data_IF_205971339700
#
_entry.id   IF_205971339700
#
_cell.length_a   1.000
_cell.length_b   1.000
_cell.length_c   1.000
_cell.angle_alpha   90.00
_cell.angle_beta   90.00
_cell.angle_gamma   90.00
#
_symmetry.space_group_name_H-M   'P 1'
#
loop_
_entity.id
_entity.type
_entity.pdbx_description
1 polymer ?
#
# COMPACT_ATOMS: atom_id res chain seq x y z
N UNK A 1 32.03 46.37 -41.28
CA UNK A 1 32.27 46.86 -39.51
C UNK A 1 31.13 47.17 -39.05
N UNK A 2 30.81 46.19 -38.26
CA UNK A 2 30.47 45.83 -36.99
C UNK A 2 29.85 46.70 -35.64
N UNK A 3 28.96 45.87 -35.10
CA UNK A 3 27.95 46.96 -33.96
C UNK A 3 26.82 45.78 -33.32
N UNK A 4 27.66 45.03 -32.86
CA UNK A 4 26.91 43.95 -31.98
C UNK A 4 25.90 44.39 -31.24
N UNK A 5 24.17 44.15 -31.15
CA UNK A 5 23.23 44.34 -30.01
C UNK A 5 23.57 43.37 -29.09
N UNK A 6 23.40 44.25 -27.68
CA UNK A 6 23.23 43.04 -26.32
C UNK A 6 22.32 42.32 -25.96
N UNK A 7 22.74 40.89 -25.35
CA UNK A 7 22.22 40.05 -24.80
C UNK A 7 21.58 40.53 -24.02
N UNK A 8 19.67 40.23 -24.49
CA UNK A 8 18.97 40.08 -22.87
C UNK A 8 19.47 38.61 -22.56
N UNK A 9 19.88 38.42 -21.33
CA UNK A 9 20.12 37.58 -20.21
C UNK A 9 18.45 37.70 -19.53
N UNK A 10 17.40 36.56 -19.96
CA UNK A 10 16.32 36.39 -19.08
C UNK A 10 16.57 34.84 -18.29
N UNK A 11 16.67 35.37 -16.59
CA UNK A 11 16.86 34.31 -16.35
C UNK A 11 15.78 33.21 -16.18
N UNK A 12 15.98 31.94 -16.67
CA UNK A 12 15.01 30.61 -16.83
C UNK A 12 14.51 30.81 -14.96
N UNK A 13 13.43 31.03 -14.71
CA UNK A 13 13.37 30.70 -13.16
C UNK A 13 12.96 28.73 -13.29
N UNK A 14 14.30 28.39 -12.97
CA UNK A 14 14.14 26.82 -12.42
C UNK A 14 12.47 26.54 -11.35
N UNK A 15 12.37 25.81 -12.68
CA UNK A 15 10.99 25.18 -11.80
C UNK A 15 11.30 24.73 -10.82
N UNK A 16 10.17 25.21 -9.69
CA UNK A 16 10.35 24.71 -8.39
C UNK A 16 9.64 23.24 -8.36
N UNK A 17 10.81 22.24 -8.56
CA UNK A 17 9.98 20.50 -8.57
C UNK A 17 9.71 20.51 -7.13
N UNK A 18 8.75 20.62 -7.01
CA UNK A 18 7.74 20.03 -4.99
C UNK A 18 8.47 19.46 -4.69
N UNK A 19 9.41 19.52 -3.31
CA UNK A 19 10.08 18.53 -2.77
C UNK A 19 8.66 17.67 -2.29
N UNK A 20 8.59 16.56 -2.84
CA UNK A 20 7.02 15.82 -2.08
C UNK A 20 7.82 15.32 -0.84
N UNK A 21 7.47 15.82 0.33
CA UNK A 21 7.80 15.41 1.78
C UNK A 21 8.38 14.09 2.31
N UNK A 22 9.32 14.06 3.03
CA UNK A 22 9.17 12.88 3.08
C UNK A 22 8.62 12.04 3.94
N UNK A 23 8.08 11.28 3.29
CA UNK A 23 7.10 9.97 3.50
C UNK A 23 7.58 8.84 4.86
N UNK A 24 7.05 9.22 6.14
CA UNK A 24 6.57 8.09 7.06
C UNK A 24 6.08 7.27 6.95
N UNK A 25 6.58 6.10 7.75
CA UNK A 25 5.81 5.16 7.71
C UNK A 25 5.38 4.50 9.07
N UNK A 26 4.28 4.70 9.99
CA UNK A 26 3.50 4.50 11.20
C UNK A 26 2.45 3.50 11.45
N UNK A 27 2.35 2.81 12.62
CA UNK A 27 0.56 2.60 13.28
C UNK A 27 -0.17 3.16 13.09
N UNK A 28 -1.20 2.42 12.92
CA UNK A 28 -2.18 4.06 12.35
C UNK A 28 -2.85 3.89 14.28
N UNK A 29 -3.85 4.97 14.45
CA UNK A 29 -4.41 5.79 15.77
C UNK A 29 -5.91 5.40 15.11
N UNK A 30 -6.69 5.60 16.26
CA UNK A 30 -8.25 5.52 15.87
C UNK A 30 -8.29 6.73 14.98
N UNK A 31 -7.62 8.24 15.32
CA UNK A 31 -8.07 8.94 15.19
C UNK A 31 -7.54 9.18 13.25
N UNK A 32 -6.76 8.28 12.76
CA UNK A 32 -6.36 8.11 11.20
C UNK A 32 -7.51 7.53 10.53
N UNK A 33 -8.76 6.73 11.17
CA UNK A 33 -9.72 5.79 10.52
C UNK A 33 -10.84 7.17 9.49
N UNK A 34 -11.27 8.71 9.69
CA UNK A 34 -11.73 9.16 8.85
C UNK A 34 -10.83 9.76 7.60
N UNK A 35 -9.53 9.45 7.59
CA UNK A 35 -8.09 9.67 6.90
C UNK A 35 -8.34 8.70 5.90
N UNK A 36 -8.09 7.34 6.69
CA UNK A 36 -8.14 5.69 5.49
C UNK A 36 -9.59 5.81 4.72
N UNK A 37 -10.67 6.47 5.54
CA UNK A 37 -12.00 6.19 4.60
C UNK A 37 -12.07 7.06 3.80
N UNK A 38 -11.59 8.35 3.70
CA UNK A 38 -11.38 9.40 2.86
C UNK A 38 -10.43 9.04 1.80
N UNK A 39 -9.43 8.43 1.93
CA UNK A 39 -8.68 7.74 1.34
C UNK A 39 -9.20 6.78 -0.34
N UNK A 40 -10.03 5.73 0.35
CA UNK A 40 -10.35 4.92 0.27
C UNK A 40 -11.42 5.55 -0.75
N UNK A 41 -12.93 6.23 -0.34
CA UNK A 41 -13.59 6.61 -1.11
C UNK A 41 -13.08 7.44 -2.41
N UNK A 42 -11.78 8.46 -2.35
CA UNK A 42 -11.81 8.88 -3.22
C UNK A 42 -10.42 8.45 -4.47
N UNK A 43 -10.34 7.15 -3.66
CA UNK A 43 -9.58 6.32 -4.61
C UNK A 43 -10.06 6.03 -6.38
N UNK A 44 -11.41 5.88 -6.07
CA UNK A 44 -12.83 5.44 -7.09
C UNK A 44 -12.68 3.80 -7.62
N UNK A 45 -11.71 2.85 -7.12
CA UNK A 45 -11.10 1.82 -7.42
C UNK A 45 -11.48 0.84 -6.06
N UNK A 46 -11.34 1.21 -5.04
CA UNK A 46 -11.31 0.06 -4.02
C UNK A 46 -13.49 0.51 -3.54
N UNK A 47 -13.62 -0.75 -2.95
CA UNK A 47 -14.84 -0.96 -2.60
C UNK A 47 -14.75 -0.13 -1.05
N UNK A 48 -15.70 0.64 -0.85
CA UNK A 48 -15.83 1.68 0.34
C UNK A 48 -16.66 0.79 1.59
N UNK A 49 -16.02 0.44 2.16
CA UNK A 49 -16.68 0.13 3.63
C UNK A 49 -17.40 1.25 4.48
N UNK A 50 -17.61 0.56 5.85
CA UNK A 50 -18.45 1.90 6.13
C UNK A 50 -17.62 2.37 7.02
N UNK A 51 -17.67 4.08 7.62
CA UNK A 51 -16.48 4.75 8.05
C UNK A 51 -16.03 4.09 9.37
N UNK A 52 -17.04 3.58 9.83
CA UNK A 52 -16.69 2.36 11.30
C UNK A 52 -15.89 1.72 10.95
N UNK A 53 -15.88 0.90 9.72
CA UNK A 53 -14.95 0.03 9.69
C UNK A 53 -13.18 0.15 9.83
N UNK A 54 -12.81 1.25 9.23
CA UNK A 54 -11.95 1.67 9.50
C UNK A 54 -11.67 2.12 10.83
N UNK A 55 -12.46 2.87 11.46
CA UNK A 55 -11.93 3.25 13.06
C UNK A 55 -11.66 1.76 13.65
N UNK A 56 -12.36 0.86 13.38
CA UNK A 56 -12.15 -0.62 14.04
C UNK A 56 -10.75 -1.38 13.17
N UNK A 57 -10.75 -1.09 12.19
CA UNK A 57 -9.03 -1.04 11.85
C UNK A 57 -7.81 -0.78 12.31
N UNK A 58 -8.50 1.05 12.72
CA UNK A 58 -7.15 1.88 13.51
C UNK A 58 -7.28 1.48 15.20
N UNK A 59 -8.38 0.43 15.45
CA UNK A 59 -7.96 0.02 16.88
C UNK A 59 -7.67 -1.48 17.17
N UNK A 60 -8.67 -1.97 16.73
CA UNK A 60 -7.83 -3.63 16.39
C UNK A 60 -7.08 -4.28 15.81
N UNK A 61 -6.84 -3.60 14.50
CA UNK A 61 -5.75 -4.36 14.05
C UNK A 61 -4.68 -3.32 14.05
N UNK A 62 -4.33 -2.31 14.35
CA UNK A 62 -3.13 -1.00 14.28
C UNK A 62 -1.64 -2.01 14.13
N UNK A 63 -2.08 -3.37 14.83
CA UNK A 63 -0.36 -3.70 15.09
C UNK A 63 0.15 -4.85 13.57
N UNK A 64 -1.43 -4.75 12.90
CA UNK A 64 -0.84 -5.48 11.52
C UNK A 64 -1.62 -4.81 10.22
N UNK A 65 -1.54 -3.32 10.64
CA UNK A 65 -1.61 -2.10 9.64
C UNK A 65 -0.68 -1.36 9.77
N UNK A 66 -0.59 -0.13 8.30
CA UNK A 66 0.34 0.76 8.37
C UNK A 66 -0.41 2.04 7.66
N UNK A 67 0.37 3.10 8.33
CA UNK A 67 -0.19 4.42 7.68
C UNK A 67 1.12 4.94 6.87
N UNK A 68 0.90 5.49 5.82
CA UNK A 68 2.15 6.71 5.46
C UNK A 68 1.87 8.21 5.83
N UNK A 69 2.53 8.98 6.22
CA UNK A 69 2.36 10.17 6.52
C UNK A 69 3.64 11.03 5.70
N UNK A 70 2.78 11.97 5.42
CA UNK A 70 3.72 13.33 4.56
C UNK A 70 2.82 14.51 5.14
N UNK A 71 3.67 15.45 5.96
CA UNK A 71 3.34 16.85 6.81
C UNK A 71 2.57 16.58 7.61
N UNK A 72 2.26 15.68 8.40
CA UNK A 72 1.64 14.67 9.56
C UNK A 72 0.00 14.49 8.96
N UNK A 73 -0.11 14.62 7.56
CA UNK A 73 -1.18 14.01 7.12
C UNK A 73 -1.18 12.54 6.56
N UNK A 74 -2.45 11.74 6.84
CA UNK A 74 -2.04 10.54 6.11
C UNK A 74 -2.50 10.63 4.45
N UNK A 75 -1.80 10.01 4.29
CA UNK A 75 -1.20 10.22 2.57
C UNK A 75 -1.39 8.62 1.66
N UNK A 76 -1.37 7.72 2.91
CA UNK A 76 -1.73 5.83 2.61
C UNK A 76 -1.56 5.13 3.70
N UNK A 77 -2.44 3.56 3.16
CA UNK A 77 -2.58 2.87 4.17
C UNK A 77 -2.16 1.72 3.45
N UNK A 78 -1.90 0.23 4.35
CA UNK A 78 -2.57 -1.18 4.42
C UNK A 78 -3.00 -1.39 5.71
N UNK A 79 -4.35 -1.92 5.48
CA UNK A 79 -4.71 -2.79 6.30
C UNK A 79 -4.85 -3.98 6.24
N UNK A 80 -4.49 -4.97 7.40
CA UNK A 80 -4.10 -6.53 7.55
C UNK A 80 -4.25 -7.04 8.29
N UNK A 81 -4.84 -8.36 8.67
CA UNK A 81 -4.85 -9.03 10.14
C UNK A 81 -4.03 -10.52 9.80
N UNK A 82 -3.88 -11.04 10.79
CA UNK A 82 -3.20 -12.44 10.82
C UNK A 82 -4.27 -13.36 11.13
N UNK A 83 -4.04 -14.38 9.85
CA UNK A 83 -5.13 -15.56 9.63
C UNK A 83 -5.23 -16.27 10.80
N UNK A 84 -6.60 -16.24 11.68
CA UNK A 84 -6.81 -17.08 12.85
C UNK A 84 -6.30 -18.65 13.03
N UNK A 85 -6.56 -19.04 11.30
CA UNK A 85 -6.28 -20.62 11.14
C UNK A 85 -5.05 -21.12 10.48
N UNK A 86 -3.92 -20.25 10.50
CA UNK A 86 -3.00 -19.91 9.60
C UNK A 86 -2.17 -18.88 10.36
N UNK A 87 -1.53 -18.76 11.42
CA UNK A 87 -1.04 -17.76 12.21
C UNK A 87 0.25 -16.78 11.20
N UNK A 88 1.06 -17.58 10.54
CA UNK A 88 2.23 -17.88 9.61
C UNK A 88 2.07 -16.87 8.55
N UNK A 89 0.48 -16.40 8.54
CA UNK A 89 -0.35 -15.86 7.22
C UNK A 89 -0.60 -14.41 7.83
N UNK A 90 -0.20 -13.48 7.25
CA UNK A 90 -0.83 -12.41 7.03
C UNK A 90 -1.80 -11.98 5.71
N UNK A 91 -3.12 -11.65 5.95
CA UNK A 91 -3.80 -11.11 4.64
C UNK A 91 -4.02 -9.50 4.93
N UNK A 92 -3.23 -9.05 3.63
CA UNK A 92 -3.60 -7.55 3.34
C UNK A 92 -5.06 -7.69 2.86
N UNK A 93 -5.87 -6.54 3.34
CA UNK A 93 -7.11 -6.42 2.72
C UNK A 93 -6.92 -5.23 1.87
N UNK A 94 -6.95 -3.79 2.40
CA UNK A 94 -6.75 -2.43 1.06
C UNK A 94 -5.42 -2.19 1.06
N UNK A 95 -4.96 -1.98 0.09
CA UNK A 95 -3.77 -1.00 0.27
C UNK A 95 -4.29 0.36 -0.65
N UNK A 96 -4.46 1.62 -0.22
CA UNK A 96 -4.57 2.53 -1.28
C UNK A 96 -3.70 3.65 -0.91
N UNK A 97 -3.50 4.70 -1.68
CA UNK A 97 -2.60 5.46 -1.53
C UNK A 97 -3.39 7.20 -2.53
N UNK A 98 -3.27 8.05 -1.41
CA UNK A 98 -3.74 9.44 -1.65
C UNK A 98 -3.08 9.67 -3.10
N UNK A 99 -4.25 10.51 -4.02
CA UNK A 99 -3.85 11.06 -5.19
C UNK A 99 -2.48 11.83 -5.09
N UNK A 100 -2.29 12.45 -4.56
CA UNK A 100 -1.28 13.51 -4.92
C UNK A 100 0.12 12.60 -4.60
N UNK A 101 0.25 11.27 -3.75
CA UNK A 101 1.55 10.65 -3.74
C UNK A 101 1.49 9.85 -4.52
N UNK A 102 0.60 9.45 -5.73
CA UNK A 102 0.67 8.28 -6.61
C UNK A 102 1.80 8.32 -7.34
N UNK A 103 2.74 7.11 -8.40
CA UNK A 103 3.87 6.68 -8.70
C UNK A 103 5.15 7.63 -7.56
N UNK A 104 4.97 7.82 -6.55
CA UNK A 104 6.25 8.27 -5.30
C UNK A 104 6.85 6.29 -4.65
N UNK A 105 6.09 5.34 -5.23
CA UNK A 105 6.05 4.59 -4.76
C UNK A 105 5.88 3.83 -3.42
N UNK A 106 5.18 4.98 -2.92
CA UNK A 106 4.46 4.88 -0.98
C UNK A 106 3.78 3.45 -1.12
N UNK A 107 3.18 3.13 -1.94
CA UNK A 107 2.20 1.12 -1.11
C UNK A 107 3.18 0.45 -1.60
N UNK A 108 4.37 0.06 -2.21
CA UNK A 108 5.76 -0.47 -2.10
C UNK A 108 6.06 -0.18 -0.88
N UNK A 109 6.66 0.89 -0.39
CA UNK A 109 7.24 1.29 1.02
C UNK A 109 6.11 0.69 2.04
N UNK A 110 5.22 1.33 2.55
CA UNK A 110 4.01 0.15 2.77
C UNK A 110 3.95 -0.76 3.02
N UNK A 111 4.11 -1.67 2.18
CA UNK A 111 3.61 -3.22 2.16
C UNK A 111 5.19 -3.76 2.49
N UNK A 112 6.32 -3.27 2.32
CA UNK A 112 7.58 -3.91 2.70
C UNK A 112 7.80 -3.61 4.38
N UNK A 113 7.36 -2.55 4.95
CA UNK A 113 7.01 -2.28 6.45
C UNK A 113 5.94 -2.80 6.85
N UNK A 114 5.09 -3.10 6.64
CA UNK A 114 4.20 -4.43 7.03
C UNK A 114 4.96 -5.71 7.29
N UNK A 115 5.82 -6.49 6.18
CA UNK A 115 6.68 -7.49 6.18
C UNK A 115 7.07 -7.26 7.09
N UNK A 116 8.07 -6.34 7.11
CA UNK A 116 8.94 -6.01 8.13
C UNK A 116 8.69 -6.51 9.81
N UNK A 117 7.09 -5.55 9.92
CA UNK A 117 6.54 -5.51 11.14
C UNK A 117 5.91 -7.22 11.51
N UNK A 118 5.55 -7.53 11.19
CA UNK A 118 4.75 -9.01 11.04
C UNK A 118 6.04 -10.38 11.20
N UNK A 119 6.94 -9.91 10.58
CA UNK A 119 8.09 -11.05 10.40
C UNK A 119 8.56 -11.44 11.77
N UNK A 120 8.65 -10.44 12.68
CA UNK A 120 9.33 -11.21 14.36
C UNK A 120 8.13 -11.97 15.12
N UNK A 121 6.59 -11.68 14.59
CA UNK A 121 5.35 -11.74 14.66
C UNK A 121 5.51 -13.60 14.79
N UNK A 122 6.38 -14.08 13.55
CA UNK A 122 6.40 -15.75 13.02
C UNK A 122 5.41 -15.75 11.39
N UNK A 123 5.13 -14.54 11.06
CA UNK A 123 4.23 -14.49 9.63
C UNK A 123 5.48 -14.63 8.77
N UNK A 124 5.68 -16.11 7.56
CA UNK A 124 5.49 -16.11 7.00
C UNK A 124 5.79 -15.91 5.20
N UNK A 125 4.09 -15.82 5.10
CA UNK A 125 3.28 -15.46 3.85
C UNK A 125 2.62 -14.63 4.54
N UNK A 126 2.07 -13.76 3.11
CA UNK A 126 1.33 -12.50 2.51
C UNK A 126 0.20 -13.25 1.69
N UNK A 127 -0.93 -13.20 2.11
CA UNK A 127 -2.04 -13.29 1.27
C UNK A 127 -3.09 -12.07 0.56
N UNK A 128 -3.50 -11.46 -0.41
CA UNK A 128 -4.33 -10.97 -0.16
C UNK A 128 -5.03 -11.18 -2.13
N UNK A 129 -6.52 -10.24 -2.19
CA UNK A 129 -7.25 -10.99 -3.02
C UNK A 129 -6.65 -9.92 -4.48
N UNK A 130 -7.07 -9.77 -5.60
CA UNK A 130 -6.81 -9.18 -6.56
C UNK A 130 -7.72 -9.25 -7.96
N UNK A 131 -8.61 -8.29 -7.99
CA UNK A 131 -9.32 -8.77 -9.90
C UNK A 131 -8.43 -8.76 -10.82
N UNK A 132 -8.58 -9.83 -12.04
CA UNK A 132 -7.71 -10.02 -13.14
C UNK A 132 -7.20 -8.75 -14.26
N UNK A 133 -8.16 -7.48 -14.03
CA UNK A 133 -8.07 -6.39 -14.80
C UNK A 133 -7.01 -5.46 -13.55
N UNK A 134 -6.67 -5.27 -12.64
CA UNK A 134 -5.87 -4.90 -11.60
C UNK A 134 -4.29 -4.62 -11.63
N UNK A 135 -3.79 -4.24 -12.76
CA UNK A 135 -2.29 -4.81 -13.19
C UNK A 135 -1.79 -3.53 -12.37
N UNK A 136 -1.98 -2.51 -11.55
CA UNK A 136 -1.52 -2.02 -10.58
C UNK A 136 -1.26 -2.57 -9.18
N UNK A 137 -2.04 -3.25 -8.74
CA UNK A 137 -1.93 -3.97 -7.38
C UNK A 137 -1.31 -5.89 -8.27
N UNK A 138 -1.45 -5.71 -9.38
CA UNK A 138 -0.63 -7.30 -9.74
C UNK A 138 0.78 -6.55 -9.47
N UNK A 139 0.83 -5.80 -10.34
CA UNK A 139 2.51 -5.16 -10.14
C UNK A 139 3.14 -4.98 -8.82
N UNK A 140 2.19 -3.97 -8.00
CA UNK A 140 2.62 -4.26 -6.65
C UNK A 140 2.95 -5.30 -6.04
N UNK A 141 2.08 -6.33 -5.77
CA UNK A 141 2.40 -7.40 -5.53
C UNK A 141 3.60 -8.43 -6.06
N UNK A 142 3.40 -8.38 -7.18
CA UNK A 142 4.72 -9.05 -7.78
C UNK A 142 5.98 -8.37 -7.79
N UNK A 143 5.76 -7.23 -7.69
CA UNK A 143 7.28 -6.55 -6.81
C UNK A 143 7.69 -6.69 -5.44
N UNK A 144 6.56 -6.93 -4.66
CA UNK A 144 6.71 -7.51 -3.22
C UNK A 144 7.42 -8.70 -2.99
N UNK A 145 7.16 -9.64 -3.59
CA UNK A 145 7.70 -10.74 -4.16
C UNK A 145 9.22 -11.00 -4.64
N UNK A 146 9.46 -10.17 -5.40
CA UNK A 146 10.73 -10.19 -5.70
C UNK A 146 12.06 -9.30 -5.27
N UNK A 147 11.54 -8.15 -4.41
CA UNK A 147 12.22 -7.57 -3.14
C UNK A 147 12.18 -8.82 -2.57
N UNK A 148 11.42 -8.99 -2.41
CA UNK A 148 11.50 -10.61 -0.89
C UNK A 148 12.10 -11.68 -1.26
N UNK A 149 12.73 -12.04 -2.38
CA UNK A 149 13.02 -12.96 -2.90
C UNK A 149 12.34 -14.01 -2.65
N UNK A 150 11.00 -14.03 -2.53
CA UNK A 150 9.59 -15.06 -2.35
C UNK A 150 8.66 -15.55 -3.35
N UNK A 151 8.66 -16.62 -3.64
CA UNK A 151 7.40 -17.05 -4.42
C UNK A 151 6.32 -16.65 -4.35
N UNK A 152 5.66 -16.20 -5.80
CA UNK A 152 4.28 -15.66 -5.62
C UNK A 152 3.43 -17.35 -6.52
N UNK A 153 2.31 -16.98 -5.62
CA UNK A 153 1.45 -18.05 -6.37
C UNK A 153 0.46 -17.47 -6.63
N UNK A 154 -0.34 -17.62 -7.42
CA UNK A 154 -1.74 -17.54 -7.72
C UNK A 154 -2.68 -18.82 -8.01
N UNK A 155 -4.19 -18.80 -7.41
CA UNK A 155 -4.90 -19.51 -7.65
C UNK A 155 -6.80 -18.56 -7.61
N UNK A 156 -7.44 -19.35 -7.91
CA UNK A 156 -8.92 -19.00 -8.08
C UNK A 156 -9.43 -18.85 -6.61
N UNK A 157 -10.00 -17.84 -6.07
CA UNK A 157 -10.59 -18.24 -4.73
C UNK A 157 -11.99 -17.22 -4.46
N UNK A 158 -11.84 -16.22 -5.13
CA UNK A 158 -13.75 -16.01 -5.09
C UNK A 158 -14.50 -15.81 -6.52
N UNK A 159 -15.20 -17.10 -6.95
CA UNK A 159 -15.65 -16.70 -8.41
C UNK A 159 -16.63 -15.64 -8.37
N UNK A 160 -16.91 -15.16 -9.83
CA UNK A 160 -17.79 -13.68 -9.87
C UNK A 160 -19.56 -14.28 -9.09
N UNK A 161 -19.79 -15.26 -9.41
CA UNK A 161 -21.40 -16.37 -8.86
C UNK A 161 -21.45 -15.81 -7.40
N UNK A 162 -20.56 -16.13 -6.76
CA UNK A 162 -20.18 -15.91 -4.90
C UNK A 162 -20.60 -14.58 -4.81
N UNK A 163 -20.53 -13.58 -5.65
CA UNK A 163 -20.93 -12.42 -5.36
C UNK A 163 -22.06 -11.90 -5.72
N UNK A 164 -22.87 -11.11 -4.56
CA UNK A 164 -24.31 -10.69 -5.01
C UNK A 164 -25.05 -9.39 -5.81
N UNK A 165 -23.45 -8.48 -6.04
CA UNK A 165 -23.50 -7.70 -6.96
C UNK A 165 -22.98 -8.08 -7.94
N UNK A 166 -22.99 -7.71 -9.40
CA UNK A 166 -22.05 -7.99 -10.21
C UNK A 166 -20.46 -7.33 -10.26
N UNK A 167 -19.73 -7.71 -9.36
CA UNK A 167 -18.24 -7.58 -9.09
C UNK A 167 -18.01 -8.47 -9.84
N UNK A 168 -16.42 -8.58 -10.30
CA UNK A 168 -15.48 -9.35 -11.15
C UNK A 168 -14.85 -10.45 -9.50
N UNK A 169 -14.63 -11.78 -9.96
CA UNK A 169 -13.52 -12.35 -9.65
C UNK A 169 -12.38 -12.01 -9.09
N UNK A 170 -12.12 -12.85 -7.62
CA UNK A 170 -10.99 -11.69 -6.94
C UNK A 170 -10.07 -13.54 -6.80
N UNK A 171 -9.05 -13.06 -7.50
CA UNK A 171 -7.78 -14.24 -7.32
C UNK A 171 -7.21 -13.69 -6.48
N UNK A 172 -6.77 -15.52 -5.42
CA UNK A 172 -5.41 -15.79 -4.17
C UNK A 172 -4.13 -15.31 -5.44
N UNK A 173 -3.75 -14.28 -4.14
CA UNK A 173 -2.15 -14.02 -4.55
C UNK A 173 -1.84 -14.48 -2.86
N UNK A 174 -0.61 -15.23 -3.15
CA UNK A 174 0.16 -15.67 -1.97
C UNK A 174 1.33 -15.52 -1.98
N UNK A 175 2.45 -14.98 -0.96
CA UNK A 175 3.62 -14.36 -1.25
C UNK A 175 4.52 -15.29 -0.19
N UNK A 176 5.19 -15.98 -0.37
CA UNK A 176 6.39 -16.61 0.71
C UNK A 176 6.79 -18.27 0.40
N UNK A 177 7.54 -18.49 1.24
CA UNK A 177 7.94 -18.01 2.64
C UNK A 177 8.91 -16.61 2.32
N UNK A 178 8.86 -15.42 3.37
CA UNK A 178 9.90 -14.72 3.04
C UNK A 178 10.88 -15.39 4.03
N UNK A 179 12.07 -14.69 4.22
CA UNK A 179 13.24 -14.91 4.97
C UNK A 179 13.02 -14.95 6.11
N UNK A 180 12.89 -15.71 7.01
CA UNK A 180 13.95 -15.44 8.82
C UNK A 180 14.14 -14.40 8.78
N UNK A 181 14.00 -13.43 10.13
CA UNK A 181 14.63 -12.40 10.34
C UNK A 181 15.84 -13.37 11.44
N UNK A 182 17.10 -13.09 11.03
CA UNK A 182 18.23 -13.73 11.62
C UNK A 182 18.41 -12.95 13.16
N UNK A 183 17.94 -14.13 14.18
CA UNK A 183 18.42 -13.74 15.33
C UNK A 183 19.79 -13.07 15.22
N UNK A 184 19.34 -11.57 15.88
CA UNK A 184 20.86 -10.50 16.10
C UNK A 184 21.75 -11.51 17.07
N UNK A 185 23.01 -12.05 16.62
CA UNK A 185 24.02 -13.03 17.13
C UNK A 185 24.40 -12.30 18.28
#
# INVERSE_FOLDING_TARGET
MTGEKPSHNGGKRDGDSGSAGRVEIDTPVVADGPALYRITRDSGVLDVNSSYVYLLWCRDFAQTSVVARADDAVVGFVTGFIRPDAPDTIVVWQVAVDASQRGGGVAGALLNRLVDRVLPRGVRYLETTITADNAASIKLFSALARRRDAELVVSELFTPDLFPDAHEGEDLYRIGPFAEVAAPV
#
